data_IF_941515648523
#
_entry.id   IF_941515648523
#
_cell.length_a   1.000
_cell.length_b   1.000
_cell.length_c   1.000
_cell.angle_alpha   90.00
_cell.angle_beta   90.00
_cell.angle_gamma   90.00
#
_symmetry.space_group_name_H-M   'P 1'
#
loop_
_entity.id
_entity.type
_entity.pdbx_description
1 polymer ?
#
# COMPACT_ATOMS: atom_id res chain seq x y z
N UNK A 1 16.89 -21.76 8.68
CA UNK A 1 16.70 -20.46 7.11
C UNK A 1 15.37 -19.79 7.61
N UNK A 2 15.75 -18.38 7.07
CA UNK A 2 14.96 -17.26 6.95
C UNK A 2 14.87 -16.27 5.55
N UNK A 3 13.54 -15.78 5.68
CA UNK A 3 13.13 -15.08 4.34
C UNK A 3 13.18 -13.91 3.98
N UNK A 4 13.75 -13.12 3.26
CA UNK A 4 13.56 -11.29 3.23
C UNK A 4 12.11 -10.78 3.29
N UNK A 5 11.56 -9.97 3.68
CA UNK A 5 10.16 -9.57 3.42
C UNK A 5 10.09 -7.86 3.17
N UNK A 6 9.47 -7.69 2.09
CA UNK A 6 9.52 -6.55 1.47
C UNK A 6 7.93 -5.86 1.24
N UNK A 7 7.93 -4.83 1.80
CA UNK A 7 6.63 -4.03 1.08
C UNK A 7 7.15 -3.42 -0.22
N UNK A 8 6.08 -3.96 -1.24
CA UNK A 8 6.10 -3.47 -2.93
C UNK A 8 4.93 -2.68 -3.10
N UNK A 9 5.59 -1.67 -3.80
CA UNK A 9 4.46 -0.94 -4.07
C UNK A 9 4.30 -1.33 -5.59
N UNK A 10 3.63 -1.30 -6.69
CA UNK A 10 3.09 -1.34 -7.95
C UNK A 10 2.26 -0.13 -8.42
N UNK A 11 2.33 -0.19 -9.64
CA UNK A 11 1.55 1.55 -10.05
C UNK A 11 0.03 0.79 -9.66
N UNK A 12 -0.54 1.87 -9.39
CA UNK A 12 -2.50 2.02 -9.06
C UNK A 12 -2.71 3.51 -9.45
N UNK A 13 -4.02 3.22 -8.89
CA UNK A 13 -4.97 4.72 -9.19
C UNK A 13 -6.17 4.90 -8.03
N UNK A 14 -6.28 5.99 -7.63
CA UNK A 14 -5.36 7.33 -7.44
C UNK A 14 -3.93 6.83 -6.62
N UNK A 15 -3.70 5.92 -5.95
CA UNK A 15 -2.75 5.64 -5.24
C UNK A 15 -2.15 4.20 -5.67
N UNK A 16 -0.98 4.10 -5.37
CA UNK A 16 -0.55 2.63 -5.16
C UNK A 16 -0.85 1.74 -4.87
N UNK A 17 -0.73 0.73 -5.24
CA UNK A 17 -1.24 -0.74 -4.62
C UNK A 17 0.07 -1.18 -3.79
N UNK A 18 -0.30 -1.26 -2.59
CA UNK A 18 0.91 -2.08 -1.77
C UNK A 18 0.43 -3.12 -1.43
N UNK A 19 1.90 -4.17 -1.50
CA UNK A 19 1.63 -5.94 -0.86
C UNK A 19 3.02 -6.13 -0.25
N UNK A 20 2.38 -7.22 0.88
CA UNK A 20 3.91 -7.57 1.03
C UNK A 20 4.40 -8.71 0.06
N UNK A 21 5.52 -8.78 0.00
CA UNK A 21 6.53 -9.73 -0.50
C UNK A 21 7.45 -10.67 0.34
N UNK A 22 7.38 -11.67 0.56
CA UNK A 22 8.79 -12.97 0.89
C UNK A 22 9.51 -13.17 -0.14
N UNK A 23 10.84 -13.24 -0.61
CA UNK A 23 11.70 -13.47 -1.07
C UNK A 23 11.96 -15.31 -0.64
N UNK A 24 11.54 -15.80 -1.17
CA UNK A 24 11.88 -17.83 -0.99
C UNK A 24 12.77 -18.03 -1.63
N UNK A 25 12.82 -17.72 -3.21
CA UNK A 25 13.37 -18.49 -3.91
C UNK A 25 14.79 -17.83 -4.22
N UNK A 26 15.80 -18.30 -4.60
CA UNK A 26 16.89 -18.06 -5.09
C UNK A 26 17.31 -16.90 -6.57
N UNK A 27 16.09 -17.17 -7.30
CA UNK A 27 15.93 -16.31 -8.18
C UNK A 27 15.51 -14.84 -8.09
N UNK A 28 15.05 -15.15 -6.56
CA UNK A 28 14.50 -13.70 -6.27
C UNK A 28 12.82 -13.93 -6.44
N UNK A 29 12.06 -14.71 -6.92
CA UNK A 29 10.74 -15.42 -7.17
C UNK A 29 10.39 -15.19 -5.26
N UNK A 30 9.01 -15.48 -5.37
CA UNK A 30 8.42 -15.91 -3.66
C UNK A 30 7.25 -16.10 -3.56
N UNK A 31 6.66 -15.24 -2.51
CA UNK A 31 5.38 -15.16 -2.00
C UNK A 31 4.78 -13.90 -2.23
N UNK A 32 3.39 -13.38 -2.26
CA UNK A 32 2.99 -12.05 -3.07
C UNK A 32 1.84 -12.44 -1.95
N UNK A 33 1.28 -11.43 -0.82
CA UNK A 33 0.43 -11.40 0.29
C UNK A 33 -0.15 -9.79 -0.09
N UNK A 34 -1.58 -9.63 -1.18
CA UNK A 34 -2.26 -8.59 -0.71
C UNK A 34 -4.09 -8.72 -0.77
N UNK A 35 -4.32 -7.23 -1.05
CA UNK A 35 -5.58 -7.51 -1.48
C UNK A 35 -6.11 -7.06 -2.91
N UNK A 36 -7.12 -7.88 -3.26
CA UNK A 36 -7.40 -7.08 -4.99
C UNK A 36 -8.77 -6.72 -4.69
N UNK A 37 -9.08 -5.45 -5.55
CA UNK A 37 -10.51 -5.17 -6.05
C UNK A 37 -10.41 -3.61 -5.60
N UNK A 38 -11.33 -2.58 -5.23
CA UNK A 38 -11.33 -1.30 -4.77
C UNK A 38 -12.60 -1.27 -4.31
N UNK A 39 -12.58 0.35 -3.57
CA UNK A 39 -13.86 0.57 -2.64
C UNK A 39 -15.14 1.04 -3.24
N UNK A 40 -15.33 0.81 -4.48
CA UNK A 40 -16.60 0.27 -5.01
C UNK A 40 -17.29 -1.14 -4.98
N UNK A 41 -16.55 -2.05 -5.16
CA UNK A 41 -16.79 -3.56 -5.15
C UNK A 41 -16.59 -4.06 -3.87
N UNK A 42 -16.02 -3.37 -2.97
CA UNK A 42 -14.86 -4.12 -1.67
C UNK A 42 -13.83 -4.63 -2.40
N UNK A 43 -12.77 -5.17 -1.22
CA UNK A 43 -11.47 -5.98 -1.78
C UNK A 43 -11.62 -7.07 -1.20
N UNK A 44 -10.73 -8.31 -1.56
CA UNK A 44 -10.27 -9.91 -1.20
C UNK A 44 -8.98 -9.80 -1.03
N UNK A 45 -8.68 -10.66 0.17
CA UNK A 45 -7.46 -11.00 0.22
C UNK A 45 -7.08 -12.45 -0.90
N UNK A 46 -5.49 -11.91 -1.40
CA UNK A 46 -5.59 -12.93 -2.05
C UNK A 46 -3.57 -13.17 -1.59
N UNK A 47 -3.34 -14.61 -1.45
CA UNK A 47 -1.72 -15.15 -1.29
C UNK A 47 -1.45 -16.17 -2.78
N UNK A 48 -0.13 -15.73 -3.58
CA UNK A 48 0.39 -16.33 -4.68
C UNK A 48 1.74 -16.45 -4.50
N UNK A 49 1.98 -17.13 -5.26
CA UNK A 49 3.66 -17.10 -5.91
C UNK A 49 3.76 -16.21 -6.93
N UNK A 50 4.51 -15.56 -6.54
CA UNK A 50 5.02 -13.87 -7.42
C UNK A 50 6.73 -14.29 -7.60
N UNK A 51 6.68 -13.83 -9.16
CA UNK A 51 8.10 -13.90 -9.78
C UNK A 51 8.60 -12.39 -8.93
N UNK A 52 9.76 -11.64 -9.04
CA UNK A 52 10.55 -11.13 -8.69
C UNK A 52 10.27 -9.60 -8.83
N UNK A 53 9.34 -8.60 -7.72
CA UNK A 53 9.13 -7.75 -8.17
C UNK A 53 8.84 -6.84 -9.11
N UNK A 54 10.53 -6.76 -9.16
CA UNK A 54 10.98 -5.79 -10.37
C UNK A 54 10.76 -6.10 -12.12
N UNK A 55 10.61 -7.67 -12.16
CA UNK A 55 9.98 -7.76 -13.28
C UNK A 55 8.63 -7.42 -13.96
N UNK A 56 7.52 -7.19 -12.85
CA UNK A 56 6.53 -6.73 -13.19
C UNK A 56 6.52 -4.70 -13.47
N UNK A 57 5.91 -4.84 -15.07
CA UNK A 57 5.99 -3.73 -15.42
C UNK A 57 4.90 -2.53 -14.83
N UNK A 58 4.29 -2.95 -13.75
CA UNK A 58 3.77 -1.81 -12.68
C UNK A 58 4.64 -1.60 -11.52
N UNK A 59 5.64 -2.39 -11.40
CA UNK A 59 7.04 -2.09 -10.33
C UNK A 59 7.04 -0.52 -10.06
N UNK A 60 6.84 -0.39 -9.41
CA UNK A 60 7.22 1.12 -8.66
C UNK A 60 8.62 1.40 -7.61
N UNK A 61 8.51 0.29 -6.31
CA UNK A 61 9.31 0.42 -5.20
C UNK A 61 9.16 -0.97 -4.33
N UNK A 62 10.38 -1.22 -4.22
CA UNK A 62 10.01 -2.36 -2.59
C UNK A 62 11.35 -1.53 -1.63
N UNK A 63 10.70 -1.58 -0.17
CA UNK A 63 11.46 -1.72 0.64
C UNK A 63 11.74 -2.79 1.87
N UNK A 64 12.73 -2.98 1.99
CA UNK A 64 12.90 -4.27 3.06
C UNK A 64 12.25 -4.10 5.09
N UNK A 65 11.46 -4.50 4.93
CA UNK A 65 10.99 -4.57 6.16
C UNK A 65 11.89 -5.19 7.35
N UNK A 66 12.05 -6.70 6.85
CA UNK A 66 12.94 -7.37 7.71
C UNK A 66 12.82 -8.90 7.56
N UNK A 67 12.81 -9.96 7.81
CA UNK A 67 12.93 -11.06 7.49
C UNK A 67 12.35 -12.09 8.52
N UNK A 68 11.44 -13.22 7.94
CA UNK A 68 10.81 -14.48 8.46
C UNK A 68 11.23 -15.63 8.90
N UNK A 69 11.63 -16.17 9.92
CA UNK A 69 12.29 -18.13 10.10
C UNK A 69 11.59 -18.81 8.74
N UNK A 70 11.75 -19.94 8.60
CA UNK A 70 11.06 -20.53 7.63
C UNK A 70 10.01 -21.52 8.42
N UNK A 71 10.11 -21.44 9.79
CA UNK A 71 9.02 -22.04 11.11
C UNK A 71 7.65 -21.17 11.24
N UNK A 72 8.16 -19.59 10.69
CA UNK A 72 7.11 -18.67 10.45
C UNK A 72 6.20 -18.40 9.43
N UNK A 73 6.91 -18.69 8.39
CA UNK A 73 6.68 -18.50 7.22
C UNK A 73 4.86 -18.71 6.52
N UNK A 74 4.60 -19.34 7.11
CA UNK A 74 3.38 -20.24 7.06
C UNK A 74 1.89 -19.15 8.36
N UNK A 75 2.82 -18.58 9.38
CA UNK A 75 1.65 -17.52 9.87
C UNK A 75 1.59 -16.04 9.56
N UNK A 76 2.66 -16.00 8.31
CA UNK A 76 2.31 -14.69 7.29
C UNK A 76 0.54 -15.03 6.92
N UNK A 77 0.20 -15.48 6.34
CA UNK A 77 -0.93 -15.90 5.90
C UNK A 77 -2.09 -16.39 6.27
N UNK A 78 -1.77 -16.95 7.49
CA UNK A 78 -2.15 -17.00 8.52
C UNK A 78 -2.87 -15.42 9.33
N UNK A 79 -1.90 -14.92 9.83
CA UNK A 79 -1.83 -13.25 10.14
C UNK A 79 -2.61 -12.57 8.88
N UNK A 80 -2.34 -12.51 7.38
CA UNK A 80 -3.31 -11.71 6.56
C UNK A 80 -4.66 -12.39 6.78
N UNK A 81 -4.80 -13.25 6.85
CA UNK A 81 -6.45 -13.89 6.97
C UNK A 81 -6.98 -12.98 8.11
N UNK A 82 -6.48 -13.28 9.62
CA UNK A 82 -7.55 -12.32 10.36
C UNK A 82 -7.55 -11.09 9.96
N UNK A 83 -6.79 -10.13 9.26
CA UNK A 83 -7.30 -8.38 9.27
C UNK A 83 -8.06 -8.48 7.89
N UNK A 84 -8.70 -8.44 8.36
CA UNK A 84 -10.22 -8.14 7.51
C UNK A 84 -9.72 -7.59 6.03
N UNK A 85 -10.03 -7.65 4.93
CA UNK A 85 -10.15 -6.92 3.81
C UNK A 85 -10.88 -5.76 3.77
N UNK A 86 -11.13 -4.41 3.19
CA UNK A 86 -11.13 -3.57 2.77
C UNK A 86 -12.95 -3.78 2.42
N UNK A 87 -13.99 -3.56 3.35
CA UNK A 87 -15.41 -3.54 2.82
C UNK A 87 -15.67 -2.35 1.79
N UNK A 88 -17.02 -3.07 0.45
CA UNK A 88 -17.22 -2.13 0.00
C UNK A 88 -17.27 -0.73 0.58
N UNK A 89 -16.91 0.57 0.46
CA UNK A 89 -17.00 1.86 1.21
C UNK A 89 -18.05 2.44 0.13
N UNK A 90 -18.44 2.52 -0.93
CA UNK A 90 -19.18 3.59 -1.88
C UNK A 90 -20.03 2.94 -2.54
N UNK A 91 -21.40 3.51 -2.94
CA UNK A 91 -22.23 3.08 -3.62
C UNK A 91 -22.31 3.97 -4.82
N UNK A 92 -21.64 4.22 -5.79
CA UNK A 92 -21.28 5.30 -6.80
C UNK A 92 -21.08 6.15 -6.33
N UNK A 93 -21.28 7.65 -6.13
CA UNK A 93 -21.11 8.77 -5.40
C UNK A 93 -21.33 8.79 -3.98
N UNK A 94 -22.05 8.02 -3.37
CA UNK A 94 -22.49 7.95 -1.98
C UNK A 94 -21.72 7.25 -0.94
N UNK A 95 -20.90 7.63 -0.18
CA UNK A 95 -19.95 6.71 1.04
C UNK A 95 -21.02 6.07 1.69
N UNK A 96 -20.96 4.90 2.16
CA UNK A 96 -21.81 4.01 2.96
C UNK A 96 -21.55 4.03 4.26
N UNK A 97 -20.35 4.54 4.89
CA UNK A 97 -19.97 4.08 6.10
C UNK A 97 -19.05 5.75 6.58
N UNK A 98 -19.90 7.11 6.60
CA UNK A 98 -19.51 8.05 6.91
C UNK A 98 -18.55 8.81 7.69
N UNK A 99 -19.09 7.68 9.13
CA UNK A 99 -18.22 7.73 10.75
C UNK A 99 -16.80 6.77 10.27
N UNK A 100 -16.49 6.13 9.25
CA UNK A 100 -15.35 5.26 9.61
C UNK A 100 -14.26 5.56 8.25
N UNK A 101 -13.06 5.95 8.89
CA UNK A 101 -11.97 6.21 7.74
C UNK A 101 -12.32 4.96 6.72
N UNK A 102 -11.47 5.73 5.83
CA UNK A 102 -11.47 5.32 4.03
C UNK A 102 -10.59 3.91 4.17
N UNK A 103 -10.44 3.12 3.87
CA UNK A 103 -9.36 2.05 4.25
C UNK A 103 -9.29 1.32 2.71
N UNK A 104 -8.31 1.11 1.93
CA UNK A 104 -7.61 0.76 0.65
C UNK A 104 -6.36 -0.51 1.09
N UNK A 105 -5.96 -1.00 -0.09
CA UNK A 105 -4.99 -1.93 -0.09
C UNK A 105 -3.87 -1.32 0.92
N UNK A 106 -3.29 -0.31 1.07
CA UNK A 106 -1.82 0.21 1.72
C UNK A 106 -2.82 0.13 3.14
N UNK A 107 -3.37 0.87 3.67
CA UNK A 107 -4.12 0.66 5.19
C UNK A 107 -4.33 -0.87 5.43
N UNK A 108 -5.13 -1.69 4.58
CA UNK A 108 -4.76 -3.40 5.13
C UNK A 108 -3.30 -4.01 5.20
N UNK A 109 -2.39 -3.45 4.44
CA UNK A 109 -0.81 -3.55 4.26
C UNK A 109 -0.15 -3.63 5.61
N UNK A 110 -0.71 -2.44 6.09
CA UNK A 110 0.41 -1.34 7.23
C UNK A 110 -0.47 -2.58 8.58
N UNK A 111 -1.88 -2.41 8.56
CA UNK A 111 -2.13 -3.47 9.69
C UNK A 111 -1.19 -4.28 9.70
N UNK A 112 -1.70 -5.44 8.57
CA UNK A 112 -0.97 -6.44 8.71
C UNK A 112 0.47 -6.34 8.71
N UNK A 113 1.73 -5.30 8.45
CA UNK A 113 2.05 -5.56 8.98
C UNK A 113 2.85 -5.04 10.68
N UNK A 114 2.03 -4.64 10.70
CA UNK A 114 1.96 -4.31 12.20
C UNK A 114 1.75 -5.18 13.17
N UNK A 115 0.55 -6.59 12.85
CA UNK A 115 0.36 -7.38 13.48
C UNK A 115 1.61 -8.52 13.36
N UNK A 116 1.80 -8.29 12.22
CA UNK A 116 3.33 -9.83 12.02
C UNK A 116 4.56 -8.80 13.02
N UNK A 117 4.75 -7.70 12.63
CA UNK A 117 5.53 -7.46 14.15
C UNK A 117 5.57 -8.00 15.59
N UNK A 118 4.27 -7.31 15.48
CA UNK A 118 3.59 -7.70 17.06
C UNK A 118 3.39 -8.88 17.55
N UNK A 119 3.12 -10.08 16.79
CA UNK A 119 3.26 -11.30 16.55
C UNK A 119 4.36 -12.15 16.76
N UNK A 120 5.47 -11.43 16.49
CA UNK A 120 7.07 -11.81 16.45
C UNK A 120 7.52 -12.63 15.16
N UNK A 121 6.40 -12.68 14.05
CA UNK A 121 6.51 -13.69 12.83
C UNK A 121 7.64 -12.62 11.92
N UNK A 122 7.11 -11.36 11.96
CA UNK A 122 8.33 -10.51 11.06
C UNK A 122 9.55 -9.99 12.60
N UNK A 123 10.63 -10.21 12.12
CA UNK A 123 11.60 -9.88 12.58
C UNK A 123 12.05 -8.87 11.90
N UNK A 124 12.33 -7.42 12.72
CA UNK A 124 12.98 -6.01 12.17
C UNK A 124 14.21 -6.05 13.08
N UNK A 125 15.32 -5.21 12.55
CA UNK A 125 16.22 -4.81 12.95
C UNK A 125 16.49 -3.94 14.13
N UNK A 126 15.11 -3.12 14.31
CA UNK A 126 15.08 -2.50 15.83
C UNK A 126 14.49 -3.20 16.47
N UNK A 127 14.34 -5.07 16.25
CA UNK A 127 13.35 -5.63 17.24
C UNK A 127 14.83 -6.58 18.08
N UNK A 128 15.72 -6.60 16.83
CA UNK A 128 17.31 -7.60 17.12
C UNK A 128 17.92 -6.69 17.93
N UNK A 129 18.45 -5.39 17.86
CA UNK A 129 18.89 -4.40 18.99
C UNK A 129 17.57 -4.27 20.63
N UNK A 130 16.60 -4.45 20.01
CA UNK A 130 15.87 -3.77 21.59
C UNK A 130 15.55 -5.48 22.19
N UNK A 131 16.57 -6.11 22.61
CA UNK A 131 16.03 -7.54 23.71
C UNK A 131 15.66 -6.64 25.51
N UNK A 132 16.21 -5.47 25.42
CA UNK A 132 15.85 -5.03 26.47
C UNK A 132 15.32 -3.55 26.20
N UNK A 133 14.61 -3.42 27.05
CA UNK A 133 13.39 -1.94 27.07
C UNK A 133 12.08 -2.08 26.02
N UNK A 134 10.83 -1.94 26.41
CA UNK A 134 9.41 -1.17 25.83
C UNK A 134 9.56 -1.03 24.15
N UNK A 135 8.44 -2.18 23.54
CA UNK A 135 8.02 -2.08 22.42
C UNK A 135 6.95 -1.04 22.68
N UNK A 136 6.59 -0.04 22.47
CA UNK A 136 5.12 0.37 21.89
C UNK A 136 5.86 2.11 21.19
N UNK A 137 5.94 1.75 20.53
CA UNK A 137 6.25 2.79 18.86
C UNK A 137 5.25 3.09 17.82
N UNK A 138 3.73 3.54 18.30
CA UNK A 138 2.61 3.82 17.23
C UNK A 138 3.46 4.04 15.90
N UNK A 139 2.98 3.85 15.04
CA UNK A 139 2.67 4.66 13.56
C UNK A 139 1.74 5.36 13.93
N UNK A 140 1.62 6.11 14.19
CA UNK A 140 0.48 7.45 13.91
C UNK A 140 0.36 7.28 12.53
N UNK A 141 -0.84 7.25 12.24
CA UNK A 141 -1.83 7.56 11.29
C UNK A 141 -1.16 8.87 10.44
N UNK A 142 -0.86 8.98 9.52
CA UNK A 142 -0.55 10.64 9.08
C UNK A 142 -1.54 11.55 8.74
N UNK A 143 -1.56 12.50 9.02
CA UNK A 143 -2.79 13.31 8.20
C UNK A 143 -2.36 14.06 6.70
N UNK A 144 -1.18 13.37 6.45
CA UNK A 144 -1.08 13.79 5.08
C UNK A 144 -1.81 12.90 4.20
N UNK A 145 -2.86 11.98 4.65
CA UNK A 145 -3.45 11.08 3.88
C UNK A 145 -5.17 11.43 3.97
N UNK A 146 -5.27 12.38 4.88
CA UNK A 146 -6.76 13.04 5.04
C UNK A 146 -6.50 14.42 3.18
N UNK A 147 -5.31 14.70 2.82
CA UNK A 147 -5.25 15.45 1.81
C UNK A 147 -5.32 15.20 0.09
N UNK A 148 -6.00 13.69 0.00
CA UNK A 148 -6.76 13.48 -1.01
C UNK A 148 -7.87 13.78 -1.28
N UNK A 149 -8.75 13.81 -0.01
CA UNK A 149 -10.00 14.13 -0.54
C UNK A 149 -10.73 15.42 0.54
N UNK A 150 -11.32 16.10 0.08
CA UNK A 150 -12.02 16.69 1.20
C UNK A 150 -13.68 16.65 0.92
N UNK A 151 -14.24 16.47 2.41
CA UNK A 151 -15.46 16.07 2.55
C UNK A 151 -15.89 17.75 2.75
N UNK A 152 -17.21 17.91 2.21
CA UNK A 152 -18.03 18.99 1.53
C UNK A 152 -18.97 19.00 3.01
N UNK A 153 -18.84 18.16 3.64
CA UNK A 153 -19.83 18.13 4.83
C UNK A 153 -22.00 17.88 4.78
N UNK A 154 -21.61 17.84 3.29
CA UNK A 154 -23.02 17.66 2.75
C UNK A 154 -22.97 16.29 2.27
N UNK A 155 -22.60 15.57 2.04
CA UNK A 155 -22.28 14.19 1.58
C UNK A 155 -21.42 13.71 0.36
N UNK A 156 -20.89 15.15 -0.07
CA UNK A 156 -19.94 15.41 -1.89
C UNK A 156 -18.48 15.34 -0.99
N UNK A 157 -17.57 14.87 -2.15
CA UNK A 157 -16.45 15.10 -1.75
C UNK A 157 -15.90 15.93 -3.05
N UNK A 158 -15.00 16.53 -3.44
CA UNK A 158 -13.99 16.83 -3.88
C UNK A 158 -12.33 15.91 -4.18
N UNK A 159 -11.93 15.57 -5.31
CA UNK A 159 -10.59 14.86 -5.36
C UNK A 159 -9.75 16.54 -5.11
N UNK A 160 -8.20 15.80 -4.48
CA UNK A 160 -7.42 16.91 -4.90
C UNK A 160 -7.00 16.65 -6.07
N UNK A 161 -7.00 17.88 -7.10
CA UNK A 161 -6.43 18.12 -8.53
C UNK A 161 -4.79 18.11 -7.94
N UNK A 162 -4.61 16.81 -8.82
CA UNK A 162 -2.86 16.68 -8.88
C UNK A 162 -2.31 17.77 -9.68
N UNK A 163 -1.33 18.80 -8.97
CA UNK A 163 -0.81 19.51 -9.43
C UNK A 163 0.75 18.65 -9.83
N UNK A 164 0.46 18.00 -10.74
CA UNK A 164 1.51 17.57 -11.79
C UNK A 164 1.57 18.59 -12.66
N UNK A 165 2.78 19.49 -12.33
CA UNK A 165 3.81 19.88 -13.34
C UNK A 165 4.36 18.78 -14.14
N UNK A 166 3.45 18.63 -15.18
CA UNK A 166 3.83 18.57 -16.63
C UNK A 166 4.77 19.54 -16.98
N UNK A 167 6.35 18.93 -16.69
CA UNK A 167 7.23 19.38 -17.60
C UNK A 167 6.93 18.90 -19.18
N UNK A 168 6.34 19.35 -19.97
CA UNK A 168 6.11 19.55 -21.17
C UNK A 168 6.55 20.61 -21.88
N UNK A 169 7.71 20.15 -23.27
CA UNK A 169 8.15 20.54 -23.78
C UNK A 169 7.31 21.12 -24.95
N UNK A 170 7.32 22.30 -25.52
CA UNK A 170 7.10 22.94 -27.26
C UNK A 170 5.36 23.62 -27.36
N UNK A 171 5.82 24.88 -26.94
CA UNK A 171 5.15 25.86 -27.94
C UNK A 171 6.31 26.50 -28.66
N UNK A 172 6.26 26.54 -29.80
CA UNK A 172 5.33 26.94 -30.86
C UNK A 172 5.13 28.42 -30.95
N UNK A 173 6.19 28.70 -31.63
CA UNK A 173 5.81 30.73 -32.08
C UNK A 173 4.69 30.29 -33.46
N UNK A 174 3.45 31.37 -33.03
CA UNK A 174 2.98 31.93 -34.45
C UNK A 174 2.02 32.99 -34.14
N UNK A 175 2.96 34.15 -35.04
CA UNK A 175 2.76 34.80 -35.99
C UNK A 175 1.66 35.71 -35.10
N UNK A 176 2.20 37.18 -35.31
CA UNK A 176 1.34 38.05 -35.58
C UNK A 176 1.24 39.07 -36.75
N UNK A 177 0.31 39.11 -37.07
CA UNK A 177 0.06 39.63 -38.88
C UNK A 177 0.37 41.35 -38.41
N UNK A 178 1.07 42.31 -39.54
CA UNK A 178 0.97 43.49 -39.77
C UNK A 178 -0.39 44.07 -40.43
N UNK A 179 -0.67 44.79 -39.96
CA UNK A 179 -2.01 45.53 -40.79
C UNK A 179 -1.35 47.34 -40.13
N UNK A 180 -0.39 48.41 -40.77
CA UNK A 180 -1.02 49.59 -41.43
C UNK A 180 -0.05 50.00 -42.49
#
# INVERSE_FOLDING_TARGET
MSYNVYLVAYLGAPRNHHAIFVETELDGSGLVFHVTGNIQSGMEFESKNGRRPENSASFVEKTYLGWVSADNLRHIGETCSTIPPPKKQFEGPKRLYPKEPLRRCQEWTNETISALIANGILQTQAQATSSSAQQASNWVWSEEYQNWYQDNGDGTFTWAENEYHSADTGKGKKKGKGKK
#
